data_IF_059272429547
#
_entry.id   IF_059272429547
#
_cell.length_a   1.000
_cell.length_b   1.000
_cell.length_c   1.000
_cell.angle_alpha   90.00
_cell.angle_beta   90.00
_cell.angle_gamma   90.00
#
_symmetry.space_group_name_H-M   'P 1'
#
loop_
_entity.id
_entity.type
_entity.pdbx_description
1 polymer ?
#
# COMPACT_ATOMS: atom_id res chain seq x y z
N UNK A 1 2.18 54.92 -52.76
CA UNK A 1 3.04 54.03 -52.48
C UNK A 1 2.96 53.08 -51.65
N UNK A 2 2.49 51.90 -51.67
CA UNK A 2 2.47 50.67 -52.07
C UNK A 2 2.91 49.68 -51.18
N UNK A 3 1.38 49.14 -50.65
CA UNK A 3 1.63 48.25 -49.68
C UNK A 3 2.16 46.83 -50.06
N UNK A 4 3.39 46.35 -49.21
CA UNK A 4 3.98 45.39 -49.38
C UNK A 4 3.21 44.28 -48.21
N UNK A 5 2.87 43.45 -49.34
CA UNK A 5 2.30 42.17 -49.23
C UNK A 5 3.07 40.93 -48.67
N UNK A 6 2.80 40.39 -47.24
CA UNK A 6 3.60 39.68 -46.31
C UNK A 6 2.75 38.38 -46.28
N UNK A 7 3.33 37.49 -47.58
CA UNK A 7 2.74 36.05 -47.67
C UNK A 7 3.00 35.32 -46.47
N UNK A 8 1.90 34.62 -45.83
CA UNK A 8 2.05 34.40 -44.57
C UNK A 8 1.61 32.69 -44.85
N UNK A 9 2.48 31.85 -45.56
CA UNK A 9 2.78 30.53 -45.89
C UNK A 9 1.86 29.95 -44.78
N UNK A 10 0.87 29.34 -45.44
CA UNK A 10 -0.33 28.28 -44.48
C UNK A 10 0.29 27.25 -43.92
N UNK A 11 0.84 26.45 -43.00
CA UNK A 11 1.30 25.76 -42.54
C UNK A 11 0.27 25.04 -42.58
N UNK A 12 0.45 23.68 -43.17
CA UNK A 12 -0.65 22.72 -43.49
C UNK A 12 -1.10 21.81 -42.25
N UNK A 13 -2.13 21.90 -41.49
CA UNK A 13 -3.13 20.85 -40.84
C UNK A 13 -2.68 19.71 -41.06
N UNK A 14 -1.80 18.97 -40.99
CA UNK A 14 -1.69 17.23 -41.15
C UNK A 14 -2.23 16.83 -39.47
N UNK A 15 -3.83 17.09 -39.57
CA UNK A 15 -4.32 16.61 -38.31
C UNK A 15 -4.88 15.20 -39.17
N UNK A 16 -4.01 14.10 -39.05
CA UNK A 16 -4.54 12.60 -39.47
C UNK A 16 -5.01 11.84 -37.99
N UNK A 17 -6.68 11.96 -37.75
CA UNK A 17 -6.74 11.17 -36.27
C UNK A 17 -5.98 9.66 -37.14
N UNK A 18 -5.57 9.18 -36.03
CA UNK A 18 -5.12 7.63 -36.16
C UNK A 18 -6.12 7.51 -35.99
N UNK A 19 -6.40 5.81 -35.84
CA UNK A 19 -7.10 5.16 -35.45
C UNK A 19 -7.00 4.39 -34.10
N UNK A 20 -7.95 4.56 -33.22
CA UNK A 20 -7.72 4.16 -31.75
C UNK A 20 -6.62 2.95 -31.86
N UNK A 21 -6.76 2.15 -32.87
CA UNK A 21 -5.75 0.73 -32.90
C UNK A 21 -4.31 1.16 -33.28
N UNK A 22 -3.96 2.26 -34.18
CA UNK A 22 -2.95 2.50 -34.58
C UNK A 22 -2.35 3.26 -33.12
N UNK A 23 -2.91 3.92 -32.53
CA UNK A 23 -2.85 4.96 -31.11
C UNK A 23 -2.39 3.94 -30.08
N UNK A 24 -2.79 2.99 -30.24
CA UNK A 24 -2.59 2.06 -28.98
C UNK A 24 -1.44 1.03 -29.24
N UNK A 25 -0.93 0.21 -30.80
CA UNK A 25 0.00 -0.02 -30.93
C UNK A 25 1.14 0.74 -30.96
N UNK A 26 0.98 2.08 -31.33
CA UNK A 26 2.70 3.21 -31.44
C UNK A 26 2.77 3.42 -29.95
N UNK A 27 1.76 3.38 -28.28
CA UNK A 27 2.10 3.79 -27.35
C UNK A 27 2.62 2.23 -26.81
N UNK A 28 2.34 1.35 -27.50
CA UNK A 28 2.53 -0.14 -26.73
C UNK A 28 4.21 -0.37 -27.27
N UNK A 29 4.59 -0.10 -28.52
CA UNK A 29 5.57 -0.31 -29.12
C UNK A 29 6.70 0.66 -28.32
N UNK A 30 6.59 1.30 -27.70
CA UNK A 30 7.29 2.43 -27.12
C UNK A 30 7.79 2.10 -25.60
N UNK A 31 7.16 0.87 -25.54
CA UNK A 31 7.61 -0.06 -23.74
C UNK A 31 8.68 -0.62 -24.18
N UNK A 32 9.57 -0.43 -23.91
CA UNK A 32 11.18 -1.39 -23.89
C UNK A 32 11.44 -2.08 -22.44
N UNK A 33 11.31 -2.95 -22.75
CA UNK A 33 11.10 -4.62 -21.74
C UNK A 33 12.85 -4.52 -20.93
N UNK A 34 13.60 -3.93 -21.70
CA UNK A 34 14.91 -3.69 -21.23
C UNK A 34 15.22 -2.89 -20.12
N UNK A 35 14.81 -1.14 -20.46
CA UNK A 35 14.27 -0.20 -19.69
C UNK A 35 13.97 -0.05 -18.46
N UNK A 36 12.32 -0.89 -18.93
CA UNK A 36 11.27 -1.44 -17.50
C UNK A 36 12.52 -2.15 -16.73
N UNK A 37 13.15 -3.38 -17.11
CA UNK A 37 13.50 -3.93 -15.93
C UNK A 37 15.02 -3.39 -15.03
N UNK A 38 15.67 -2.64 -15.93
CA UNK A 38 16.82 -1.84 -15.29
C UNK A 38 16.01 -0.91 -14.42
N UNK A 39 15.03 -0.08 -14.83
CA UNK A 39 14.73 0.78 -13.70
C UNK A 39 13.50 -0.07 -12.97
N UNK A 40 13.15 -0.86 -12.61
CA UNK A 40 12.89 -1.88 -11.81
C UNK A 40 14.02 -2.17 -10.49
N UNK A 41 15.28 -2.71 -11.02
CA UNK A 41 16.55 -3.00 -10.42
C UNK A 41 16.89 -1.64 -10.06
N UNK A 42 17.28 -0.25 -10.58
CA UNK A 42 17.35 0.50 -9.78
C UNK A 42 16.52 1.03 -8.90
N UNK A 43 15.61 0.84 -9.00
CA UNK A 43 14.55 1.42 -7.45
C UNK A 43 14.84 -0.15 -6.22
N UNK A 44 14.79 -0.94 -6.68
CA UNK A 44 15.15 -1.79 -5.78
C UNK A 44 16.38 -2.05 -5.35
N UNK A 45 17.10 -1.46 -5.24
CA UNK A 45 18.86 -1.30 -5.20
C UNK A 45 18.69 0.11 -4.18
N UNK A 46 17.51 0.70 -4.04
CA UNK A 46 17.79 1.69 -3.01
C UNK A 46 16.49 1.64 -2.19
N UNK A 47 17.85 1.15 -1.10
CA UNK A 47 17.06 0.76 0.14
C UNK A 47 16.24 1.67 0.82
N UNK A 48 15.05 1.50 1.44
CA UNK A 48 13.66 2.35 1.50
C UNK A 48 13.22 1.82 2.72
N UNK A 49 13.37 1.33 3.69
CA UNK A 49 12.54 1.43 4.89
C UNK A 49 11.76 2.27 4.80
N UNK A 50 10.56 2.11 5.69
CA UNK A 50 9.46 3.12 5.98
C UNK A 50 10.45 4.57 6.81
N UNK A 51 10.19 5.35 6.72
CA UNK A 51 11.10 5.88 7.25
C UNK A 51 12.13 7.00 6.71
N UNK A 52 12.63 6.32 5.52
CA UNK A 52 14.02 6.42 5.17
C UNK A 52 13.78 6.33 3.45
N UNK A 53 12.62 7.15 3.07
CA UNK A 53 11.83 6.88 1.39
C UNK A 53 13.14 8.26 0.83
N UNK A 54 13.87 8.85 1.71
CA UNK A 54 14.20 10.34 0.42
C UNK A 54 15.00 10.28 -0.45
N UNK A 55 15.66 9.02 -0.63
CA UNK A 55 16.65 8.56 -1.97
C UNK A 55 16.16 7.85 -2.94
N UNK A 56 15.05 7.79 -1.99
CA UNK A 56 13.98 6.93 -4.00
C UNK A 56 13.05 7.76 -4.27
N UNK A 57 12.78 8.70 -3.33
CA UNK A 57 12.01 10.13 -3.28
C UNK A 57 12.79 10.72 -4.68
N UNK A 58 14.27 10.93 -4.22
CA UNK A 58 14.94 12.05 -5.16
C UNK A 58 15.42 11.16 -6.81
N UNK A 59 15.60 9.66 -6.21
CA UNK A 59 15.62 9.42 -7.87
C UNK A 59 14.07 8.90 -8.71
N UNK A 60 13.34 8.84 -8.11
CA UNK A 60 12.12 9.23 -8.87
C UNK A 60 11.52 10.52 -9.46
N UNK A 61 11.69 11.64 -8.42
CA UNK A 61 11.73 13.18 -9.07
C UNK A 61 12.99 13.01 -10.00
N UNK A 62 14.13 12.90 -10.21
CA UNK A 62 14.97 12.84 -11.26
C UNK A 62 14.25 12.60 -12.64
N UNK A 63 14.55 10.93 -12.54
CA UNK A 63 13.81 10.28 -13.37
C UNK A 63 12.89 10.68 -14.23
N UNK A 64 11.55 11.11 -13.52
CA UNK A 64 10.47 12.16 -14.27
C UNK A 64 10.94 13.31 -14.75
N UNK A 65 11.89 14.08 -14.52
CA UNK A 65 12.26 15.21 -15.15
C UNK A 65 12.92 15.31 -16.02
N UNK A 66 13.79 13.90 -16.11
CA UNK A 66 14.36 13.53 -17.56
C UNK A 66 13.86 12.75 -18.31
N UNK A 67 12.62 12.46 -18.40
CA UNK A 67 11.29 12.13 -18.90
C UNK A 67 10.94 13.17 -19.41
N UNK A 68 10.87 14.49 -19.36
CA UNK A 68 10.02 15.54 -19.58
C UNK A 68 8.91 15.93 -18.72
N UNK A 69 8.73 15.20 -17.58
CA UNK A 69 7.92 15.82 -16.30
C UNK A 69 7.86 16.94 -15.98
N UNK A 70 6.92 17.37 -15.15
CA UNK A 70 7.56 18.43 -14.31
C UNK A 70 6.76 17.70 -12.89
N UNK A 71 7.85 16.99 -12.31
CA UNK A 71 7.38 16.73 -10.80
C UNK A 71 7.04 17.38 -10.08
N UNK A 72 6.84 17.28 -8.84
CA UNK A 72 6.52 18.08 -7.77
C UNK A 72 6.85 17.35 -6.47
N UNK A 73 7.47 17.78 -5.28
CA UNK A 73 7.56 17.21 -3.67
C UNK A 73 6.32 17.47 -3.21
N UNK A 74 6.08 16.67 -2.54
CA UNK A 74 4.62 17.21 -1.52
C UNK A 74 5.37 15.98 -0.47
N UNK A 75 5.57 16.72 1.16
CA UNK A 75 5.86 16.05 2.27
C UNK A 75 6.02 17.17 2.93
N UNK A 76 5.42 16.08 4.61
CA UNK A 76 5.95 16.82 5.58
C UNK A 76 7.35 16.97 6.13
N UNK A 77 8.20 16.06 5.50
CA UNK A 77 9.15 16.16 6.24
C UNK A 77 10.15 16.52 4.67
N UNK A 78 11.62 16.98 5.49
CA UNK A 78 12.40 17.39 4.48
C UNK A 78 13.31 16.29 3.10
N UNK A 79 13.20 15.47 4.13
CA UNK A 79 13.81 14.02 3.58
C UNK A 79 12.98 12.41 3.62
N UNK A 80 11.70 13.15 3.47
CA UNK A 80 10.34 12.02 3.43
C UNK A 80 9.17 12.91 2.26
N UNK A 81 9.31 12.45 1.43
CA UNK A 81 8.06 13.03 0.28
C UNK A 81 7.53 12.00 -0.38
N UNK A 82 6.77 12.62 -1.20
CA UNK A 82 5.60 12.20 -2.22
C UNK A 82 6.24 12.81 -2.91
N UNK A 83 6.54 11.92 -4.65
CA UNK A 83 6.42 12.69 -5.80
C UNK A 83 5.16 12.57 -6.71
N UNK A 84 5.27 13.96 -7.16
CA UNK A 84 3.52 13.69 -7.48
C UNK A 84 4.38 14.36 -8.89
N UNK A 85 3.24 13.68 -10.37
CA UNK A 85 3.62 14.53 -11.33
C UNK A 85 1.88 14.31 -12.55
N UNK A 86 2.19 14.80 -13.38
CA UNK A 86 0.89 14.97 -14.18
C UNK A 86 1.64 14.98 -15.83
N UNK A 87 0.65 14.31 -16.60
CA UNK A 87 0.53 13.89 -17.86
C UNK A 87 -0.67 14.98 -17.87
N UNK A 88 -0.39 16.08 -18.81
CA UNK A 88 -1.92 16.88 -18.70
C UNK A 88 -3.09 16.49 -19.68
N UNK A 89 -4.04 16.17 -19.65
CA UNK A 89 -5.09 16.01 -20.81
C UNK A 89 -5.56 17.68 -21.23
N UNK A 90 -6.60 17.63 -22.09
CA UNK A 90 -7.37 19.02 -22.28
C UNK A 90 -8.62 19.11 -21.57
N UNK A 91 -8.75 18.56 -20.62
CA UNK A 91 -10.15 18.61 -19.28
C UNK A 91 -11.29 18.27 -20.24
N UNK A 92 -10.80 17.41 -21.28
CA UNK A 92 -12.62 16.67 -21.30
C UNK A 92 -12.88 15.42 -21.00
N UNK A 93 -11.74 14.52 -20.68
CA UNK A 93 -11.95 13.26 -19.75
C UNK A 93 -11.79 13.16 -18.36
N UNK A 94 -11.66 11.86 -18.41
CA UNK A 94 -11.56 11.71 -16.58
C UNK A 94 -9.90 11.71 -16.61
N UNK A 95 -9.85 12.21 -15.27
CA UNK A 95 -8.56 12.15 -14.41
C UNK A 95 -8.18 10.69 -13.63
N UNK A 96 -7.43 10.05 -14.23
CA UNK A 96 -6.59 8.79 -13.44
C UNK A 96 -5.70 8.89 -13.01
N UNK A 97 -5.49 8.73 -11.57
CA UNK A 97 -4.13 8.84 -10.43
C UNK A 97 -3.61 6.98 -10.44
N UNK A 98 -2.63 6.93 -11.14
CA UNK A 98 -1.82 5.85 -10.61
C UNK A 98 -0.74 6.40 -9.61
N UNK A 99 -0.98 5.45 -8.46
CA UNK A 99 -0.30 5.23 -7.53
C UNK A 99 0.36 4.02 -6.99
N UNK A 100 1.51 3.68 -6.65
CA UNK A 100 2.38 2.90 -5.69
C UNK A 100 3.49 3.67 -4.24
N UNK A 101 3.45 2.93 -3.66
CA UNK A 101 4.32 3.24 -2.49
C UNK A 101 5.93 2.65 -2.92
N UNK A 102 6.98 4.17 -2.38
CA UNK A 102 8.19 4.26 -2.21
C UNK A 102 8.89 2.83 -1.14
N UNK A 103 8.29 3.01 0.30
CA UNK A 103 8.87 1.93 1.08
C UNK A 103 8.91 0.80 1.61
N UNK A 104 9.75 -0.03 1.66
CA UNK A 104 10.21 -1.33 2.17
C UNK A 104 9.58 -1.77 3.93
N UNK A 105 9.43 -3.32 3.86
CA UNK A 105 8.47 -3.43 4.67
C UNK A 105 9.65 -3.54 6.00
N UNK A 106 11.38 -4.14 5.73
CA UNK A 106 12.36 -4.80 6.59
C UNK A 106 13.33 -3.23 6.51
N UNK A 107 14.00 -3.03 7.77
CA UNK A 107 14.91 -1.88 8.57
C UNK A 107 15.87 -3.51 9.02
N UNK A 108 17.51 -2.69 8.28
CA UNK A 108 18.56 -3.58 9.09
C UNK A 108 18.39 -3.76 10.47
N UNK A 109 17.85 -3.24 11.23
CA UNK A 109 17.93 -2.84 12.63
C UNK A 109 16.68 -3.81 13.46
N UNK A 110 15.68 -4.41 12.47
CA UNK A 110 14.92 -4.97 12.87
C UNK A 110 15.28 -6.56 13.45
N UNK A 111 16.51 -6.92 13.61
CA UNK A 111 17.25 -8.15 14.28
C UNK A 111 16.56 -9.08 14.99
N UNK A 112 15.18 -8.37 15.92
CA UNK A 112 14.54 -8.80 17.33
C UNK A 112 13.43 -9.54 16.68
N UNK A 113 12.83 -8.55 15.43
CA UNK A 113 11.39 -9.21 14.67
C UNK A 113 11.60 -10.21 13.57
N UNK A 114 12.95 -9.82 12.59
CA UNK A 114 13.36 -10.26 11.57
C UNK A 114 14.27 -10.90 11.63
N UNK A 115 14.72 -12.16 11.93
CA UNK A 115 15.51 -12.98 11.86
C UNK A 115 17.01 -13.08 9.83
N UNK A 116 17.97 -12.17 10.72
CA UNK A 116 18.49 -12.25 9.26
C UNK A 116 18.09 -10.32 8.18
N UNK A 117 17.48 -9.88 9.17
CA UNK A 117 17.11 -8.39 8.67
C UNK A 117 18.38 -7.92 7.95
N UNK A 118 19.58 -8.23 7.82
CA UNK A 118 20.52 -7.38 6.80
C UNK A 118 20.46 -8.64 6.06
N UNK A 119 20.16 -9.55 5.82
CA UNK A 119 20.16 -10.12 4.24
C UNK A 119 19.80 -9.59 3.16
N UNK A 120 20.56 -9.23 2.02
CA UNK A 120 20.27 -8.25 1.28
C UNK A 120 19.21 -8.47 0.25
N UNK A 121 18.56 -9.89 0.42
CA UNK A 121 16.81 -10.03 -0.15
C UNK A 121 16.04 -8.43 0.32
N UNK A 122 16.31 -8.10 1.50
CA UNK A 122 15.51 -7.10 2.13
C UNK A 122 16.04 -5.93 1.62
N UNK A 123 17.17 -5.97 0.83
CA UNK A 123 17.87 -4.36 0.82
C UNK A 123 18.30 -4.20 -0.23
N UNK A 124 18.71 -4.77 -1.54
CA UNK A 124 18.55 -4.85 -2.78
C UNK A 124 17.90 -5.96 -3.89
N UNK A 125 18.03 -5.46 -5.15
CA UNK A 125 17.34 -6.30 -6.34
C UNK A 125 18.38 -6.44 -7.05
N UNK A 126 18.04 -8.03 -7.82
CA UNK A 126 18.87 -8.79 -8.99
C UNK A 126 17.61 -9.51 -9.94
N UNK A 127 18.26 -10.06 -11.09
CA UNK A 127 17.94 -10.59 -11.76
C UNK A 127 18.65 -11.98 -11.70
N UNK A 128 17.64 -13.21 -11.84
CA UNK A 128 17.70 -14.56 -11.94
C UNK A 128 16.76 -15.37 -12.97
N UNK A 129 17.89 -15.62 -13.93
CA UNK A 129 17.25 -15.68 -15.60
C UNK A 129 15.50 -15.01 -15.78
N UNK A 130 14.39 -15.45 -15.73
CA UNK A 130 13.05 -14.68 -15.89
C UNK A 130 12.76 -14.06 -14.88
N UNK A 131 13.43 -13.90 -13.53
CA UNK A 131 13.09 -12.83 -12.17
C UNK A 131 13.30 -12.16 -12.23
N UNK A 132 12.77 -10.88 -11.32
CA UNK A 132 13.48 -10.06 -10.94
C UNK A 132 13.39 -10.35 -9.18
N UNK A 133 14.11 -10.38 -8.25
CA UNK A 133 14.21 -10.93 -6.97
C UNK A 133 14.82 -9.57 -6.30
N UNK A 134 14.13 -9.31 -5.27
CA UNK A 134 14.59 -8.38 -3.83
C UNK A 134 12.92 -7.94 -3.25
N UNK A 135 13.59 -7.32 -1.89
CA UNK A 135 12.18 -6.71 -1.41
C UNK A 135 11.80 -5.30 -2.01
N UNK A 136 10.46 -5.00 -1.93
CA UNK A 136 10.08 -4.20 -3.06
C UNK A 136 9.70 -4.20 -4.24
N UNK A 137 10.28 -5.71 -5.13
CA UNK A 137 9.89 -5.53 -6.17
C UNK A 137 8.52 -6.19 -7.22
N UNK A 138 8.14 -6.73 -5.59
CA UNK A 138 6.86 -7.03 -5.97
C UNK A 138 5.59 -6.02 -5.27
N UNK A 139 6.22 -5.31 -4.16
CA UNK A 139 6.14 -4.22 -3.21
C UNK A 139 6.58 -3.64 -3.11
N UNK A 140 6.81 -1.83 -3.54
CA UNK A 140 5.56 -1.70 -4.86
C UNK A 140 6.65 -1.15 -5.74
N UNK A 141 7.43 -1.36 -5.99
CA UNK A 141 9.21 -0.86 -7.05
C UNK A 141 8.68 -1.02 -8.30
N UNK A 142 8.62 -2.68 -8.28
CA UNK A 142 7.98 -2.89 -9.53
C UNK A 142 6.73 -2.65 -10.46
N UNK A 143 5.80 -2.73 -9.80
CA UNK A 143 4.66 -2.29 -10.18
C UNK A 143 4.32 -0.70 -10.48
N UNK A 144 5.25 -0.01 -9.75
CA UNK A 144 5.77 1.67 -9.77
C UNK A 144 6.68 2.11 -11.20
N UNK A 145 7.70 0.74 -11.05
CA UNK A 145 8.24 0.98 -13.02
C UNK A 145 7.43 0.70 -13.84
N UNK A 146 6.48 -0.45 -13.84
CA UNK A 146 5.60 -0.70 -14.91
C UNK A 146 5.06 0.56 -14.97
N UNK A 147 4.31 1.41 -14.68
CA UNK A 147 3.49 2.52 -14.52
C UNK A 147 4.17 3.88 -14.97
N UNK A 148 5.28 4.03 -14.58
CA UNK A 148 6.36 5.32 -14.93
C UNK A 148 7.10 4.71 -16.47
N UNK A 149 6.88 3.64 -16.89
CA UNK A 149 7.69 3.38 -18.30
C UNK A 149 6.28 3.75 -18.77
N UNK A 150 4.96 3.03 -18.69
CA UNK A 150 3.76 3.43 -19.09
C UNK A 150 3.72 4.63 -19.49
N UNK A 151 3.88 5.32 -18.49
CA UNK A 151 3.87 6.98 -18.70
C UNK A 151 4.52 7.81 -19.26
N UNK A 152 5.80 7.38 -19.57
CA UNK A 152 6.91 7.84 -20.28
C UNK A 152 6.20 7.59 -21.95
N UNK A 153 5.98 6.27 -21.87
CA UNK A 153 5.48 5.35 -23.66
C UNK A 153 3.88 6.32 -24.06
N UNK A 154 3.02 6.39 -22.84
CA UNK A 154 2.20 7.77 -23.41
C UNK A 154 2.70 9.17 -24.10
N UNK A 155 3.26 9.61 -23.07
CA UNK A 155 4.07 10.81 -23.29
C UNK A 155 5.05 10.87 -24.62
N UNK A 156 5.96 9.98 -24.87
CA UNK A 156 6.71 9.75 -25.94
C UNK A 156 5.83 9.82 -27.63
N UNK A 157 4.73 9.10 -27.06
CA UNK A 157 4.54 8.66 -28.44
C UNK A 157 3.28 9.94 -29.01
N UNK A 158 3.23 10.72 -28.30
CA UNK A 158 2.80 12.25 -28.96
C UNK A 158 1.41 12.22 -28.54
N UNK A 159 0.37 11.14 -27.77
CA UNK A 159 -0.99 11.03 -27.62
C UNK A 159 -1.59 12.03 -26.99
N UNK A 160 -2.59 12.81 -27.71
CA UNK A 160 -3.18 13.61 -26.45
C UNK A 160 -4.79 13.12 -25.66
N UNK A 161 -4.20 13.09 -24.39
CA UNK A 161 -5.37 13.08 -23.44
C UNK A 161 -6.52 13.41 -23.46
N UNK A 162 -7.78 12.98 -22.68
CA UNK A 162 -8.62 14.18 -22.72
C UNK A 162 -8.85 14.52 -21.48
N UNK A 163 -8.42 13.25 -20.28
CA UNK A 163 -8.62 13.80 -18.70
C UNK A 163 -6.71 13.77 -18.29
N UNK A 164 -6.78 13.87 -17.19
CA UNK A 164 -5.29 14.06 -16.92
C UNK A 164 -4.50 12.52 -16.48
N UNK A 165 -3.44 12.30 -16.34
CA UNK A 165 -3.17 11.02 -15.99
C UNK A 165 -2.14 11.41 -15.10
N UNK A 166 -2.42 11.39 -13.40
CA UNK A 166 -2.06 11.84 -12.39
C UNK A 166 -0.72 10.48 -11.51
N UNK A 167 0.21 10.70 -11.41
CA UNK A 167 1.49 9.75 -11.05
C UNK A 167 1.89 10.05 -9.63
N UNK A 168 1.54 9.06 -9.07
CA UNK A 168 1.82 9.31 -7.42
C UNK A 168 3.01 8.47 -6.83
N UNK A 169 3.89 8.67 -6.60
CA UNK A 169 4.95 7.92 -5.70
C UNK A 169 4.98 8.25 -4.51
N UNK A 170 4.28 7.54 -3.40
CA UNK A 170 4.43 8.09 -2.13
C UNK A 170 5.28 7.49 -1.02
N UNK A 171 5.35 7.43 0.22
CA UNK A 171 6.01 7.12 1.05
C UNK A 171 4.91 6.51 2.16
N UNK A 172 5.55 5.70 3.12
CA UNK A 172 4.92 5.04 4.31
C UNK A 172 3.44 4.59 4.29
N UNK A 173 3.81 3.33 3.25
CA UNK A 173 2.31 2.92 2.85
C UNK A 173 2.46 1.66 3.75
N UNK A 174 3.61 0.77 4.11
CA UNK A 174 3.70 -0.07 4.51
C UNK A 174 3.51 0.15 6.16
N UNK A 175 3.94 1.01 6.59
CA UNK A 175 3.59 2.17 8.35
C UNK A 175 4.53 1.32 9.20
N UNK A 176 4.82 2.67 9.96
CA UNK A 176 5.07 2.51 11.24
C UNK A 176 4.31 3.30 12.03
N UNK A 177 3.58 2.58 13.11
CA UNK A 177 2.21 3.77 13.93
C UNK A 177 2.70 3.92 15.24
N UNK A 178 2.79 5.28 15.66
CA UNK A 178 3.01 6.19 16.76
C UNK A 178 2.75 5.55 17.80
N UNK A 179 3.31 4.78 18.93
CA UNK A 179 2.71 4.20 20.09
C UNK A 179 3.82 4.53 21.25
N UNK A 180 3.31 4.58 22.82
CA UNK A 180 4.55 4.82 23.46
C UNK A 180 5.30 5.88 23.58
N UNK A 181 7.11 5.48 23.61
CA UNK A 181 8.11 6.27 23.28
C UNK A 181 8.13 6.30 21.64
N UNK A 182 8.16 5.57 21.23
CA UNK A 182 7.93 5.72 19.45
C UNK A 182 6.74 6.59 18.77
N UNK A 183 6.93 7.76 18.35
CA UNK A 183 6.19 9.05 18.06
C UNK A 183 6.39 9.70 17.15
N UNK A 184 5.38 10.59 16.52
CA UNK A 184 6.40 11.28 15.23
C UNK A 184 7.47 11.95 15.84
N UNK A 185 8.14 12.77 14.44
CA UNK A 185 8.48 12.40 13.32
C UNK A 185 8.72 11.07 12.57
N UNK A 186 9.07 10.19 13.23
CA UNK A 186 10.17 9.19 13.10
C UNK A 186 9.05 8.26 12.73
N UNK A 187 7.90 8.01 13.77
CA UNK A 187 7.11 6.67 13.50
C UNK A 187 5.78 6.94 12.69
N UNK A 188 5.49 7.91 12.35
CA UNK A 188 4.26 8.90 11.24
C UNK A 188 4.48 8.31 9.93
N UNK A 189 3.44 7.34 9.68
CA UNK A 189 3.49 6.17 7.87
C UNK A 189 2.61 6.83 7.22
N UNK A 190 1.18 6.56 7.29
CA UNK A 190 0.17 6.64 6.71
C UNK A 190 -0.38 8.13 6.69
N UNK A 191 0.03 9.38 7.37
CA UNK A 191 -0.59 10.69 7.04
C UNK A 191 0.33 10.66 6.19
N UNK A 192 1.97 11.16 6.25
CA UNK A 192 2.73 11.20 5.48
C UNK A 192 2.61 10.77 3.67
N UNK A 193 1.92 9.66 3.40
CA UNK A 193 1.56 9.39 1.90
C UNK A 193 0.72 9.91 1.47
N UNK A 194 -0.04 8.97 0.68
CA UNK A 194 -1.48 8.96 -0.35
C UNK A 194 -2.33 9.92 0.74
N UNK A 195 -2.56 9.73 1.82
CA UNK A 195 -3.63 10.63 2.71
C UNK A 195 -2.88 12.31 2.26
N UNK A 196 -1.20 12.38 2.50
CA UNK A 196 -0.99 13.99 2.22
C UNK A 196 -1.01 14.14 0.75
N UNK A 197 -0.34 13.43 -0.26
CA UNK A 197 -0.54 13.38 -0.90
C UNK A 197 -2.12 14.15 -2.33
N UNK A 198 -2.98 13.51 -1.34
CA UNK A 198 -4.92 13.88 -1.92
C UNK A 198 -5.01 14.81 -1.60
N UNK A 199 -4.80 14.95 -0.34
CA UNK A 199 -4.92 16.41 0.02
C UNK A 199 -4.55 17.87 -0.17
N UNK A 200 -3.33 17.66 -0.80
CA UNK A 200 -2.39 18.44 -1.45
C UNK A 200 -2.48 18.07 -2.62
N UNK A 201 -4.03 17.96 -3.65
CA UNK A 201 -4.04 18.22 -4.97
C UNK A 201 -3.58 17.25 -5.88
N UNK A 202 -3.15 15.85 -5.35
CA UNK A 202 -2.79 14.86 -6.42
C UNK A 202 -4.81 13.92 -6.22
N UNK A 203 -5.68 14.66 -6.81
CA UNK A 203 -6.97 14.19 -7.25
C UNK A 203 -7.54 13.47 -8.42
N UNK A 204 -7.62 12.97 -9.00
CA UNK A 204 -8.28 12.29 -10.17
C UNK A 204 -9.59 12.13 -9.71
N UNK A 205 -10.25 11.31 -11.07
CA UNK A 205 -12.20 11.33 -11.27
C UNK A 205 -11.74 9.46 -10.33
N UNK A 206 -10.39 8.92 -10.75
CA UNK A 206 -10.32 7.65 -10.16
C UNK A 206 -8.95 7.53 -9.99
N UNK A 207 -9.01 6.29 -8.84
CA UNK A 207 -7.51 5.98 -9.08
C UNK A 207 -6.78 4.30 -9.41
N UNK A 208 -5.89 4.01 -9.52
CA UNK A 208 -5.45 2.85 -9.82
C UNK A 208 -4.83 2.74 -8.52
N UNK A 209 -4.48 1.88 -7.84
CA UNK A 209 -3.70 1.63 -7.02
C UNK A 209 -2.34 0.00 -7.42
N UNK A 210 -1.43 0.21 -8.11
CA UNK A 210 -0.69 -0.12 -8.76
C UNK A 210 0.24 -1.60 -8.21
N UNK A 211 -0.11 -2.42 -7.10
CA UNK A 211 0.52 -2.83 -6.47
C UNK A 211 0.30 -4.59 -6.81
N UNK A 212 0.93 -5.50 -6.02
CA UNK A 212 0.67 -7.32 -6.72
C UNK A 212 -0.44 -7.66 -6.37
N UNK A 213 -1.60 -7.69 -7.17
CA UNK A 213 -2.97 -8.15 -6.76
C UNK A 213 -3.08 -10.06 -7.97
N UNK A 214 -1.84 -10.19 -8.07
CA UNK A 214 -2.02 -11.75 -9.49
C UNK A 214 -2.70 -11.05 -10.88
N UNK A 215 -3.16 -10.24 -11.15
CA UNK A 215 -3.88 -9.19 -12.26
C UNK A 215 -5.28 -9.56 -11.38
N UNK A 216 -5.86 -9.96 -10.22
CA UNK A 216 -7.15 -9.77 -9.80
C UNK A 216 -7.76 -8.63 -9.74
N UNK A 217 -9.14 -8.13 -9.79
CA UNK A 217 -9.28 -6.92 -9.15
C UNK A 217 -9.78 -7.11 -7.42
N UNK A 218 -9.75 -6.11 -7.08
CA UNK A 218 -9.72 -5.61 -5.74
C UNK A 218 -10.29 -4.40 -5.62
N UNK A 219 -11.64 -4.47 -4.78
CA UNK A 219 -11.76 -2.68 -4.89
C UNK A 219 -12.56 -2.58 -3.40
N UNK A 220 -12.48 -3.88 -2.18
CA UNK A 220 -12.55 -3.57 -1.04
C UNK A 220 -11.75 -4.01 -0.31
N UNK A 221 -11.33 -3.48 1.07
CA UNK A 221 -10.00 -3.48 1.54
C UNK A 221 -10.46 -3.49 3.17
N UNK A 222 -10.23 -4.43 3.60
CA UNK A 222 -10.27 -4.71 5.59
C UNK A 222 -9.66 -3.10 5.78
N UNK A 223 -9.94 -2.28 6.84
CA UNK A 223 -9.72 -2.00 7.83
C UNK A 223 -8.41 -2.12 9.02
N UNK A 224 -8.05 -1.78 9.52
CA UNK A 224 -6.86 -2.23 10.77
C UNK A 224 -7.46 -1.44 12.04
N UNK A 225 -7.58 -1.80 13.04
CA UNK A 225 -7.76 -1.35 13.95
C UNK A 225 -6.50 -2.18 15.54
N UNK A 226 -5.22 -1.01 16.02
CA UNK A 226 -4.55 -1.79 16.56
C UNK A 226 -4.72 -1.22 18.00
N UNK A 227 -4.73 -2.55 18.56
CA UNK A 227 -5.05 -2.59 20.65
C UNK A 227 -3.52 -2.86 21.54
N UNK A 228 -3.62 -1.52 22.60
CA UNK A 228 -2.47 -2.16 23.40
C UNK A 228 -3.42 -2.59 24.22
N UNK A 229 -3.15 -4.19 24.43
CA UNK A 229 -3.61 -4.77 25.92
C UNK A 229 -2.99 -4.42 27.13
N UNK A 230 -2.73 -4.20 28.31
CA UNK A 230 -1.81 -4.08 29.48
C UNK A 230 -2.78 -4.69 30.15
N UNK A 231 -1.68 -5.65 30.84
CA UNK A 231 -2.23 -6.69 32.40
C UNK A 231 -1.10 -6.21 33.38
N UNK A 232 -2.05 -6.13 34.38
CA UNK A 232 -1.21 -5.59 35.57
C UNK A 232 -1.27 -6.42 36.59
N UNK A 233 0.03 -6.82 37.14
CA UNK A 233 0.61 -7.62 38.94
C UNK A 233 -0.34 -7.33 39.78
N UNK A 234 0.67 -7.56 40.69
CA UNK A 234 0.35 -6.70 42.34
C UNK A 234 1.47 -5.40 41.90
N UNK A 235 0.98 -4.51 42.70
CA UNK A 235 1.25 -3.28 42.83
C UNK A 235 3.04 -3.00 43.68
N UNK A 236 3.22 -4.16 44.29
CA UNK A 236 4.25 -4.22 44.91
C UNK A 236 5.46 -5.11 44.60
N UNK A 237 6.42 -4.86 44.13
CA UNK A 237 7.19 -6.08 43.58
C UNK A 237 7.15 -7.15 44.33
N UNK A 238 7.84 -8.35 44.04
CA UNK A 238 8.31 -9.48 44.90
C UNK A 238 9.88 -9.89 44.66
N UNK A 239 10.20 -9.85 45.34
CA UNK A 239 12.14 -9.99 44.90
C UNK A 239 11.70 -12.09 45.00
N UNK A 240 12.71 -12.81 43.50
CA UNK A 240 12.47 -13.73 43.22
C UNK A 240 12.38 -14.92 44.53
N UNK A 241 13.32 -14.89 45.66
CA UNK A 241 12.64 -15.97 46.49
C UNK A 241 11.60 -15.71 47.49
N UNK A 242 10.74 -14.67 47.40
CA UNK A 242 9.58 -14.01 48.47
C UNK A 242 8.05 -15.10 47.44
N UNK A 243 9.02 -14.90 46.03
CA UNK A 243 7.41 -15.55 44.96
C UNK A 243 6.35 -16.94 45.43
N UNK A 244 5.38 -16.57 45.71
CA UNK A 244 4.40 -17.80 45.92
C UNK A 244 3.85 -18.26 44.16
N UNK A 245 3.59 -19.54 44.31
CA UNK A 245 3.04 -20.20 43.01
C UNK A 245 1.70 -20.39 43.04
N UNK A 246 0.72 -19.06 42.81
CA UNK A 246 -0.75 -19.14 43.29
C UNK A 246 -1.07 -20.07 42.10
N UNK A 247 -2.06 -21.15 42.19
CA UNK A 247 -3.29 -21.56 41.27
C UNK A 247 -4.69 -20.96 41.25
N UNK A 248 -4.77 -20.68 40.13
CA UNK A 248 -4.47 -20.51 38.74
C UNK A 248 -3.90 -19.11 38.50
N UNK A 249 -2.86 -19.49 37.02
CA UNK A 249 -2.06 -18.61 36.89
C UNK A 249 -2.73 -17.16 36.87
N UNK A 250 -3.79 -16.96 36.57
CA UNK A 250 -4.01 -15.16 36.96
C UNK A 250 -4.11 -14.42 37.92
N UNK A 251 -3.65 -15.21 39.47
CA UNK A 251 -3.11 -14.78 40.57
C UNK A 251 -1.78 -14.79 40.81
N UNK A 252 -1.14 -14.88 39.84
CA UNK A 252 0.26 -14.58 39.82
C UNK A 252 0.42 -13.28 40.19
N UNK A 253 1.71 -13.09 40.75
CA UNK A 253 1.64 -11.60 41.48
C UNK A 253 2.52 -10.67 40.09
N UNK A 254 2.89 -11.60 39.02
CA UNK A 254 3.67 -11.48 37.67
C UNK A 254 3.11 -10.60 36.83
N UNK A 255 2.72 -9.85 36.07
CA UNK A 255 1.52 -9.41 35.03
C UNK A 255 2.51 -10.41 33.93
N UNK A 256 3.64 -10.69 33.37
CA UNK A 256 4.11 -11.56 32.78
C UNK A 256 3.50 -13.36 32.12
N UNK A 257 2.99 -13.25 33.44
CA UNK A 257 2.65 -14.75 33.93
C UNK A 257 1.21 -14.70 33.97
N UNK A 258 0.50 -14.00 34.10
CA UNK A 258 -1.21 -13.76 34.15
C UNK A 258 -1.30 -13.29 32.43
N UNK A 259 -0.35 -12.32 31.60
CA UNK A 259 0.03 -12.23 30.26
C UNK A 259 -0.82 -13.67 29.16
N UNK A 260 0.01 -14.37 29.98
CA UNK A 260 0.27 -15.59 29.25
C UNK A 260 -1.41 -16.36 28.90
N UNK A 261 -1.93 -16.21 30.19
CA UNK A 261 -3.33 -16.28 30.15
C UNK A 261 -4.13 -15.74 29.12
N UNK A 262 -4.31 -14.61 29.03
CA UNK A 262 -4.66 -13.58 27.88
C UNK A 262 -4.62 -13.92 27.13
N UNK A 263 -3.20 -14.09 26.23
CA UNK A 263 -2.58 -14.78 24.79
C UNK A 263 -3.46 -16.07 24.20
N UNK A 264 -3.28 -17.42 25.25
CA UNK A 264 -4.22 -18.00 24.89
C UNK A 264 -5.91 -17.97 24.52
N UNK A 265 -6.55 -17.03 25.52
CA UNK A 265 -8.12 -16.85 25.36
C UNK A 265 -8.08 -15.74 23.71
N UNK A 266 -6.65 -15.42 23.70
CA UNK A 266 -6.80 -14.05 22.79
C UNK A 266 -6.88 -15.02 21.10
N UNK A 267 -5.98 -16.04 21.53
CA UNK A 267 -5.71 -16.50 19.81
C UNK A 267 -6.86 -17.60 19.91
N UNK A 268 -8.10 -18.25 20.77
CA UNK A 268 -9.36 -18.66 20.81
C UNK A 268 -10.11 -17.35 20.35
N UNK A 269 -9.95 -16.43 20.78
CA UNK A 269 -11.13 -15.55 20.34
C UNK A 269 -11.02 -15.12 18.96
N UNK A 270 -9.40 -15.01 18.47
CA UNK A 270 -9.18 -14.79 16.93
C UNK A 270 -9.75 -15.51 15.60
N UNK A 271 -9.64 -16.80 16.46
CA UNK A 271 -10.29 -17.85 15.33
C UNK A 271 -11.43 -17.72 15.26
N UNK A 272 -12.48 -17.36 16.40
CA UNK A 272 -13.61 -17.39 16.56
C UNK A 272 -14.37 -15.85 15.24
N UNK A 273 -13.25 -14.46 15.99
CA UNK A 273 -13.31 -13.54 15.37
C UNK A 273 -13.18 -13.32 13.80
N UNK A 274 -12.29 -14.08 13.02
CA UNK A 274 -12.42 -14.40 12.00
C UNK A 274 -12.77 -15.04 10.95
N UNK A 275 -14.04 -15.89 11.85
CA UNK A 275 -15.16 -16.58 10.95
C UNK A 275 -16.15 -16.13 11.11
N UNK A 276 -16.86 -15.14 12.31
CA UNK A 276 -18.39 -14.12 12.53
C UNK A 276 -18.08 -13.12 11.69
N UNK A 277 -16.93 -12.47 11.17
CA UNK A 277 -17.02 -11.33 10.51
C UNK A 277 -16.48 -11.21 9.30
N UNK A 278 -16.73 -12.41 8.06
CA UNK A 278 -16.27 -12.47 7.00
C UNK A 278 -17.04 -11.16 6.39
N UNK A 279 -16.73 -10.63 5.28
CA UNK A 279 -17.47 -9.50 4.92
C UNK A 279 -17.41 -9.92 2.73
N UNK A 280 -18.51 -9.70 2.29
CA UNK A 280 -18.66 -10.61 0.94
C UNK A 280 -18.89 -9.53 0.18
N UNK A 281 -18.44 -8.95 -0.75
CA UNK A 281 -19.15 -8.09 -1.80
C UNK A 281 -18.68 -8.62 -3.29
N UNK A 282 -18.73 -7.63 -4.08
CA UNK A 282 -18.64 -8.46 -5.62
C UNK A 282 -16.97 -7.98 -6.26
N UNK A 283 -16.46 -6.54 -4.84
CA UNK A 283 -15.51 -6.07 -4.71
C UNK A 283 -13.88 -6.88 -4.32
N UNK A 284 -14.51 -8.11 -3.67
CA UNK A 284 -13.68 -9.14 -3.11
C UNK A 284 -13.86 -9.73 -1.96
N UNK A 285 -13.36 -10.46 -1.17
CA UNK A 285 -13.87 -10.71 0.42
C UNK A 285 -12.44 -10.36 1.17
N UNK A 286 -13.12 -10.22 2.47
CA UNK A 286 -12.31 -9.55 3.63
C UNK A 286 -12.52 -10.77 4.41
N UNK A 287 -11.56 -11.29 5.01
CA UNK A 287 -11.67 -12.25 6.54
C UNK A 287 -10.31 -11.34 6.87
N UNK A 288 -11.02 -10.78 8.63
CA UNK A 288 -10.55 -9.99 9.27
C UNK A 288 -9.67 -10.89 9.98
N UNK A 289 -8.56 -10.88 9.80
CA UNK A 289 -7.32 -11.33 10.80
C UNK A 289 -6.77 -11.05 11.90
N UNK A 290 -6.30 -11.53 12.96
CA UNK A 290 -5.75 -10.75 14.30
C UNK A 290 -4.24 -11.69 14.41
N UNK A 291 -3.09 -10.25 14.63
CA UNK A 291 -2.04 -10.79 15.18
C UNK A 291 -1.58 -10.14 16.27
N UNK A 292 -0.88 -10.71 17.16
CA UNK A 292 -0.21 -10.19 18.36
C UNK A 292 1.42 -10.01 17.75
N UNK A 293 1.57 -8.73 17.66
CA UNK A 293 3.05 -8.10 16.82
C UNK A 293 3.99 -8.08 17.84
N UNK A 294 3.57 -7.85 18.79
CA UNK A 294 4.41 -7.47 20.08
C UNK A 294 4.15 -7.66 21.46
N UNK A 295 4.92 -7.73 22.38
CA UNK A 295 5.04 -8.20 23.42
C UNK A 295 6.18 -7.07 24.56
N UNK A 296 5.47 -6.50 25.73
CA UNK A 296 6.62 -5.95 26.52
C UNK A 296 6.37 -6.16 27.63
N UNK A 297 7.50 -6.34 28.44
CA UNK A 297 7.11 -6.92 30.20
C UNK A 297 8.01 -6.70 30.65
N UNK A 298 8.81 -5.81 31.73
CA UNK A 298 10.25 -6.45 32.41
C UNK A 298 10.83 -5.64 31.91
N UNK A 299 12.67 -5.32 31.90
CA UNK A 299 13.56 -5.14 31.85
C UNK A 299 14.82 -6.46 31.73
N UNK A 300 15.72 -6.78 30.85
CA UNK A 300 16.44 -7.85 30.60
C UNK A 300 17.46 -7.77 31.67
N UNK A 301 17.81 -6.78 32.35
CA UNK A 301 18.99 -6.28 32.92
C UNK A 301 18.83 -5.93 34.29
N UNK A 302 17.21 -6.54 34.85
CA UNK A 302 16.47 -6.00 36.15
C UNK A 302 15.13 -7.11 36.18
N UNK A 303 15.98 -8.27 36.12
CA UNK A 303 15.53 -9.69 36.23
C UNK A 303 14.95 -10.53 37.67
N UNK A 304 15.15 -10.11 38.73
CA UNK A 304 15.26 -10.37 40.41
C UNK A 304 14.02 -9.56 40.84
N UNK A 305 12.98 -9.24 40.17
CA UNK A 305 11.83 -9.01 41.05
C UNK A 305 10.52 -9.48 39.88
N UNK A 306 8.87 -9.48 40.19
CA UNK A 306 7.83 -9.41 39.62
C UNK A 306 7.96 -7.85 39.07
N UNK A 307 7.57 -8.57 37.64
CA UNK A 307 6.77 -7.41 36.97
C UNK A 307 5.39 -6.73 37.12
N UNK A 308 5.27 -5.54 37.07
CA UNK A 308 4.08 -4.96 37.39
C UNK A 308 2.66 -4.97 36.36
N UNK A 309 3.35 -5.12 35.26
CA UNK A 309 3.21 -4.33 34.00
C UNK A 309 3.20 -5.13 32.59
N UNK A 310 2.22 -6.16 31.77
CA UNK A 310 2.62 -6.46 30.72
C UNK A 310 1.97 -6.25 29.75
N UNK A 311 2.50 -5.83 28.47
CA UNK A 311 1.45 -5.04 27.63
C UNK A 311 1.48 -6.10 26.04
N UNK A 312 0.85 -6.49 25.16
CA UNK A 312 0.86 -6.65 24.22
C UNK A 312 0.35 -6.00 23.17
N UNK A 313 0.49 -6.02 22.01
CA UNK A 313 0.24 -4.86 20.73
C UNK A 313 -0.26 -5.63 19.96
N UNK A 314 -1.82 -5.56 19.52
CA UNK A 314 -2.64 -6.79 18.66
C UNK A 314 -2.73 -5.81 17.22
N UNK A 315 -3.03 -6.46 16.23
CA UNK A 315 -3.64 -5.74 15.12
C UNK A 315 -4.89 -6.67 14.61
N UNK A 316 -6.04 -6.26 14.55
CA UNK A 316 -7.28 -6.50 14.19
C UNK A 316 -7.60 -5.68 12.92
N UNK A 317 -7.76 -6.55 11.78
CA UNK A 317 -8.39 -6.30 11.01
C UNK A 317 -9.29 -6.51 10.96
N UNK A 318 -10.24 -5.55 10.48
CA UNK A 318 -11.37 -5.17 10.71
C UNK A 318 -12.60 -4.90 9.36
N UNK A 319 -13.61 -5.34 9.01
CA UNK A 319 -14.16 -5.04 7.81
C UNK A 319 -15.18 -3.57 7.40
N UNK A 320 -15.05 -3.04 6.49
CA UNK A 320 -16.12 -1.68 5.95
C UNK A 320 -17.42 -1.53 6.86
N UNK A 321 -18.07 -2.98 7.21
CA UNK A 321 -18.92 -2.59 8.28
C UNK A 321 -18.72 -2.77 9.86
N UNK A 322 -17.45 -2.95 10.27
CA UNK A 322 -17.71 -2.93 11.81
C UNK A 322 -16.74 -1.62 12.46
N UNK A 323 -17.64 -1.60 13.57
CA UNK A 323 -16.52 -0.20 14.26
C UNK A 323 -15.79 -0.66 15.05
N UNK A 324 -14.84 -0.16 15.04
CA UNK A 324 -13.29 -0.58 15.84
C UNK A 324 -13.56 -0.85 17.84
N UNK A 325 -15.02 0.33 18.12
CA UNK A 325 -14.69 0.14 19.65
C UNK A 325 -16.20 -0.83 19.84
N UNK A 326 -16.36 -1.53 19.29
CA UNK A 326 -17.11 -2.94 19.39
C UNK A 326 -16.08 -4.32 19.58
N UNK A 327 -15.22 -4.16 18.65
CA UNK A 327 -13.83 -4.63 18.82
C UNK A 327 -13.71 -4.54 20.57
N UNK A 328 -13.16 -2.88 20.28
CA UNK A 328 -12.37 -2.91 21.82
C UNK A 328 -13.53 -3.56 23.17
N UNK A 329 -14.40 -3.35 22.95
CA UNK A 329 -15.47 -3.61 24.29
C UNK A 329 -15.26 -5.47 24.29
N UNK A 330 -15.13 -6.14 22.77
CA UNK A 330 -15.28 -7.58 23.15
C UNK A 330 -13.60 -8.18 23.83
N UNK A 331 -12.46 -7.51 23.05
CA UNK A 331 -11.32 -7.41 24.41
C UNK A 331 -10.89 -7.17 25.45
N UNK A 332 -11.92 -5.86 26.24
CA UNK A 332 -12.19 -5.99 27.19
C UNK A 332 -13.43 -6.58 28.26
N UNK A 333 -14.10 -7.45 27.26
CA UNK A 333 -14.53 -8.43 28.13
C UNK A 333 -14.06 -9.55 28.18
N UNK A 334 -13.15 -9.99 27.38
CA UNK A 334 -11.76 -11.14 27.23
C UNK A 334 -11.03 -11.38 28.60
N UNK A 335 -10.66 -9.88 28.43
CA UNK A 335 -10.03 -9.57 29.90
C UNK A 335 -10.19 -9.90 31.37
N UNK A 336 -11.75 -9.29 30.96
CA UNK A 336 -12.64 -9.45 32.16
C UNK A 336 -12.94 -10.96 32.63
N UNK A 337 -13.35 -11.48 31.41
CA UNK A 337 -13.69 -13.10 31.87
C UNK A 337 -12.35 -14.22 31.64
N UNK A 338 -11.26 -13.31 31.70
CA UNK A 338 -9.96 -13.98 32.21
C UNK A 338 -9.49 -13.87 33.60
N UNK A 339 -10.29 -12.72 34.85
CA UNK A 339 -10.11 -12.38 35.74
C UNK A 339 -9.68 -11.81 36.23
N UNK A 340 -8.57 -11.14 35.11
CA UNK A 340 -7.41 -10.10 34.94
C UNK A 340 -7.68 -8.71 35.22
N UNK A 341 -6.94 -8.12 35.65
CA UNK A 341 -6.67 -6.84 36.17
C UNK A 341 -6.03 -5.98 34.66
N UNK A 342 -6.95 -5.70 33.99
CA UNK A 342 -6.04 -4.75 32.47
C UNK A 342 -7.00 -3.40 32.15
N UNK A 343 -6.15 -3.25 31.07
CA UNK A 343 -6.57 -1.94 30.37
C UNK A 343 -6.53 -2.18 28.45
N UNK A 344 -7.74 -2.14 27.88
CA UNK A 344 -7.67 -2.27 26.40
C UNK A 344 -7.43 -0.92 26.03
N UNK A 345 -6.65 -0.10 25.04
CA UNK A 345 -6.40 1.04 24.29
C UNK A 345 -6.47 0.83 23.02
N UNK A 346 -7.02 1.47 22.06
CA UNK A 346 -7.30 1.76 20.68
C UNK A 346 -6.47 2.59 20.62
N UNK A 347 -4.99 2.27 19.84
CA UNK A 347 -3.85 3.67 19.34
C UNK A 347 -4.07 3.68 18.29
N UNK A 348 -4.29 3.04 16.79
CA UNK A 348 -4.83 3.52 15.61
C UNK A 348 -5.95 2.97 15.17
N UNK A 349 -6.75 3.73 14.17
CA UNK A 349 -8.05 3.85 13.91
C UNK A 349 -8.23 3.75 12.32
N UNK A 350 -8.09 2.62 11.16
CA UNK A 350 -8.04 2.91 10.06
C UNK A 350 -8.97 2.32 9.25
N UNK A 351 -10.41 3.00 8.63
CA UNK A 351 -11.66 2.29 8.47
C UNK A 351 -11.04 1.32 6.98
N UNK A 352 -11.85 0.53 6.67
CA UNK A 352 -11.78 -0.30 5.58
C UNK A 352 -12.93 0.17 5.11
N UNK A 353 -13.14 0.12 3.33
CA UNK A 353 -13.87 0.50 2.28
C UNK A 353 -14.07 -0.48 1.09
N UNK A 354 -15.23 -0.74 1.25
CA UNK A 354 -15.67 -0.93 -0.45
C UNK A 354 -15.76 0.21 -1.71
N UNK A 355 -14.80 -0.23 -2.66
CA UNK A 355 -15.27 1.26 -3.75
C UNK A 355 -16.65 0.99 -4.15
N UNK A 356 -16.93 2.29 -4.18
CA UNK A 356 -18.95 3.09 -4.75
C UNK A 356 -17.95 3.71 -6.49
N UNK A 357 -19.23 3.39 -7.09
CA UNK A 357 -18.52 4.07 -8.82
C UNK A 357 -17.37 3.50 -9.23
N UNK A 358 -16.96 2.21 -9.09
CA UNK A 358 -15.91 2.07 -9.56
C UNK A 358 -15.96 1.55 -10.69
N UNK A 359 -17.33 1.37 -11.21
CA UNK A 359 -17.39 0.44 -12.91
C UNK A 359 -16.83 1.11 -13.65
N UNK A 360 -16.90 2.53 -13.95
CA UNK A 360 -16.24 3.11 -15.25
C UNK A 360 -14.44 2.56 -14.91
N UNK A 361 -14.25 2.66 -13.99
CA UNK A 361 -12.64 1.91 -14.19
C UNK A 361 -12.34 0.49 -14.04
N UNK A 362 -13.08 -0.05 -13.58
CA UNK A 362 -13.34 -1.94 -13.44
C UNK A 362 -13.67 -2.19 -14.88
N UNK A 363 -14.47 -1.40 -15.65
CA UNK A 363 -14.43 -2.04 -17.03
C UNK A 363 -13.57 -1.73 -17.92
N UNK A 364 -12.48 -0.85 -17.49
CA UNK A 364 -11.66 0.02 -18.68
C UNK A 364 -10.41 -1.45 -18.27
N UNK A 365 -10.32 -1.64 -17.28
CA UNK A 365 -9.30 -2.87 -16.30
C UNK A 365 -9.68 -4.03 -17.38
N UNK A 366 -11.30 -4.25 -17.08
CA UNK A 366 -11.24 -5.51 -18.16
C UNK A 366 -10.98 -5.88 -19.68
N UNK A 367 -11.84 -4.40 -20.05
CA UNK A 367 -11.14 -4.28 -21.63
C UNK A 367 -9.74 -4.46 -21.44
N UNK A 368 -8.45 -3.63 -20.95
CA UNK A 368 -7.01 -3.73 -21.17
C UNK A 368 -6.79 -5.15 -20.86
N UNK A 369 -7.35 -6.41 -19.91
CA UNK A 369 -7.31 -7.30 -18.99
C UNK A 369 -7.32 -8.50 -20.14
N UNK A 370 -8.58 -8.38 -21.16
CA UNK A 370 -9.31 -9.30 -22.26
C UNK A 370 -8.53 -8.68 -23.09
N UNK A 371 -8.29 -7.82 -23.31
CA UNK A 371 -7.13 -7.50 -24.92
C UNK A 371 -5.59 -8.42 -24.65
N UNK A 372 -5.21 -7.87 -23.30
CA UNK A 372 -3.83 -9.13 -23.08
C UNK A 372 -3.88 -10.46 -22.50
N UNK A 373 -5.02 -11.00 -22.13
CA UNK A 373 -4.75 -12.07 -21.69
C UNK A 373 -5.88 -12.98 -22.48
N UNK A 374 -6.94 -12.18 -23.49
CA UNK A 374 -8.08 -13.09 -23.70
C UNK A 374 -9.36 -13.67 -22.96
N UNK A 375 -8.92 -13.32 -22.01
CA UNK A 375 -10.23 -13.49 -20.71
C UNK A 375 -10.40 -12.32 -19.91
N UNK A 376 -11.40 -12.42 -19.26
CA UNK A 376 -11.97 -11.47 -18.12
C UNK A 376 -10.97 -11.21 -16.83
N UNK A 377 -10.72 -10.51 -15.84
CA UNK A 377 -9.72 -10.28 -14.79
C UNK A 377 -10.65 -11.45 -13.83
N UNK A 378 -10.50 -12.30 -13.02
CA UNK A 378 -10.71 -12.63 -11.86
C UNK A 378 -10.87 -11.77 -10.77
N UNK A 379 -11.91 -11.65 -9.29
CA UNK A 379 -11.95 -10.67 -8.21
C UNK A 379 -10.88 -11.91 -7.86
N UNK A 380 -9.59 -11.00 -6.84
CA UNK A 380 -8.45 -11.55 -6.48
C UNK A 380 -9.02 -12.28 -5.15
N UNK A 381 -8.27 -13.17 -4.38
CA UNK A 381 -8.50 -14.33 -3.52
C UNK A 381 -8.62 -12.85 -2.60
N UNK A 382 -9.36 -13.91 -1.25
CA UNK A 382 -9.55 -12.89 0.10
C UNK A 382 -8.14 -12.59 0.95
N UNK A 383 -6.63 -12.99 0.56
CA UNK A 383 -6.04 -12.00 0.99
C UNK A 383 -5.69 -10.91 1.11
N UNK A 384 -5.67 -10.68 -0.33
CA UNK A 384 -5.64 -9.57 -1.29
C UNK A 384 -6.45 -8.20 -0.53
N UNK A 385 -7.95 -8.28 -0.57
CA UNK A 385 -8.93 -8.01 0.06
C UNK A 385 -8.90 -7.72 1.78
N UNK A 386 -7.97 -8.75 2.03
CA UNK A 386 -7.83 -8.61 3.63
C UNK A 386 -6.60 -7.53 4.24
N UNK A 387 -6.16 -7.02 3.20
CA UNK A 387 -4.99 -5.98 3.37
C UNK A 387 -5.46 -4.77 3.69
N UNK A 388 -4.56 -3.70 4.45
CA UNK A 388 -4.98 -2.58 4.29
C UNK A 388 -3.93 -1.73 3.27
N UNK A 389 -4.28 -1.04 1.91
CA UNK A 389 -3.50 -0.77 1.08
C UNK A 389 -4.15 0.90 0.97
N UNK A 390 -3.51 1.95 0.25
CA UNK A 390 -3.93 3.37 -0.28
C UNK A 390 -5.24 3.30 -0.95
N UNK A 391 -5.84 2.40 -1.42
CA UNK A 391 -7.32 2.47 -1.84
C UNK A 391 -8.48 2.52 -0.83
N UNK A 392 -7.93 2.57 0.33
CA UNK A 392 -8.77 2.95 1.57
C UNK A 392 -8.63 4.76 1.89
N UNK A 393 -7.56 4.76 1.20
CA UNK A 393 -7.20 6.73 1.81
C UNK A 393 -8.18 7.28 0.53
N UNK A 394 -8.25 6.71 -0.85
CA UNK A 394 -8.72 7.03 -2.15
C UNK A 394 -10.11 7.02 -1.95
N UNK A 395 -10.85 5.91 -1.44
CA UNK A 395 -12.28 5.54 -0.98
C UNK A 395 -12.43 6.49 0.14
N UNK A 396 -11.95 7.08 1.26
CA UNK A 396 -11.95 7.71 2.23
C UNK A 396 -12.96 8.86 1.98
N UNK A 397 -11.93 9.75 0.75
CA UNK A 397 -12.01 11.29 0.17
C UNK A 397 -13.15 11.22 -0.84
N UNK A 398 -13.56 9.98 -1.35
CA UNK A 398 -14.86 9.84 -2.02
C UNK A 398 -14.52 9.54 -3.76
N UNK A 399 -12.77 9.49 -3.71
CA UNK A 399 -12.55 8.66 -4.93
C UNK A 399 -12.81 7.33 -5.45
N UNK A 400 -13.40 6.83 -6.36
CA UNK A 400 -13.42 5.29 -7.18
C UNK A 400 -12.10 5.17 -6.54
N UNK A 401 -11.85 3.66 -6.58
CA UNK A 401 -10.21 3.28 -6.57
C UNK A 401 -10.48 1.96 -6.51
N UNK A 402 -9.27 1.15 -7.11
CA UNK A 402 -9.20 -0.29 -7.30
C UNK A 402 -7.60 -0.61 -7.35
N UNK A 403 -7.40 -1.82 -6.35
CA UNK A 403 -5.78 -2.14 -7.04
C UNK A 403 -5.95 -3.66 -7.80
N UNK A 404 -5.03 -3.14 -8.30
CA UNK A 404 -4.81 -3.91 -9.50
C UNK A 404 -3.17 -4.51 -10.32
N UNK A 405 -2.51 -5.20 -10.27
CA UNK A 405 -1.07 -5.22 -10.45
C UNK A 405 -0.61 -6.44 -11.03
N UNK A 406 0.80 -6.67 -11.34
CA UNK A 406 1.08 -7.99 -11.11
C UNK A 406 1.03 -9.02 -10.51
N UNK A 407 1.73 -10.22 -10.72
CA UNK A 407 2.09 -11.39 -10.05
C UNK A 407 3.00 -11.18 -8.77
N UNK A 408 2.50 -11.35 -7.49
CA UNK A 408 2.99 -10.99 -6.41
C UNK A 408 3.68 -12.36 -5.49
N UNK A 409 3.44 -13.58 -6.22
CA UNK A 409 4.11 -14.96 -5.21
C UNK A 409 4.57 -15.80 -6.40
N UNK A 410 5.78 -15.41 -6.81
CA UNK A 410 6.90 -16.43 -7.34
C UNK A 410 7.82 -16.92 -6.14
N UNK A 411 7.40 -18.58 -5.95
CA UNK A 411 8.45 -18.92 -4.61
C UNK A 411 7.94 -19.27 -3.27
N UNK A 412 6.39 -18.30 -3.28
CA UNK A 412 6.19 -18.40 -1.82
C UNK A 412 6.42 -17.13 -0.54
N UNK A 413 6.75 -16.17 -1.42
CA UNK A 413 7.33 -14.61 -0.60
C UNK A 413 7.10 -13.78 -1.61
N UNK A 414 6.73 -12.65 -1.21
CA UNK A 414 6.67 -11.52 -1.91
C UNK A 414 8.11 -10.56 -2.33
N UNK A 415 9.24 -11.61 -2.64
CA UNK A 415 10.90 -11.44 -2.75
C UNK A 415 10.59 -11.66 -4.67
N UNK A 416 9.93 -11.89 -5.44
CA UNK A 416 10.33 -12.46 -6.75
C UNK A 416 8.87 -11.97 -7.38
N UNK A 417 9.08 -11.51 -8.99
CA UNK A 417 8.62 -11.09 -10.17
C UNK A 417 8.88 -11.64 -11.23
N UNK A 418 8.17 -12.33 -11.92
CA UNK A 418 8.55 -12.72 -13.55
C UNK A 418 8.33 -11.43 -14.12
N UNK A 419 9.43 -11.38 -15.03
CA UNK A 419 10.13 -10.17 -15.91
C UNK A 419 8.76 -10.05 -16.75
N UNK A 420 8.29 -11.67 -17.39
CA UNK A 420 6.81 -10.88 -18.04
C UNK A 420 5.92 -10.14 -17.48
N UNK A 421 5.38 -10.76 -16.36
CA UNK A 421 4.21 -10.38 -15.54
C UNK A 421 4.72 -8.56 -15.20
N UNK A 422 5.99 -8.33 -15.48
CA UNK A 422 6.27 -6.62 -14.77
C UNK A 422 6.10 -6.15 -16.29
N UNK A 423 6.34 -6.48 -17.78
CA UNK A 423 6.13 -6.12 -18.55
C UNK A 423 4.88 -6.14 -19.05
N UNK A 424 4.15 -7.10 -18.97
CA UNK A 424 2.44 -6.81 -18.88
C UNK A 424 1.53 -5.93 -17.95
N UNK A 425 2.19 -5.63 -16.80
CA UNK A 425 1.69 -5.01 -15.85
C UNK A 425 1.81 -3.36 -16.54
N UNK A 426 3.10 -3.35 -17.39
CA UNK A 426 3.38 -1.78 -18.14
C UNK A 426 2.36 -1.37 -19.01
N UNK A 427 2.08 -2.64 -19.91
CA UNK A 427 1.16 -2.89 -21.41
C UNK A 427 0.01 -2.07 -20.16
N UNK A 428 -0.38 -2.85 -19.36
CA UNK A 428 -2.02 -3.07 -18.98
C UNK A 428 -2.18 -2.02 -18.66
N UNK A 429 -1.13 -1.11 -17.78
CA UNK A 429 -1.51 0.36 -17.05
C UNK A 429 -1.18 1.78 -18.64
N UNK A 430 -0.45 1.34 -19.36
CA UNK A 430 -0.74 2.26 -20.81
C UNK A 430 -2.19 2.40 -21.61
N UNK A 431 -2.81 1.11 -21.63
CA UNK A 431 -3.91 0.26 -21.97
C UNK A 431 -5.11 1.64 -21.33
N UNK A 432 -5.33 0.87 -19.83
CA UNK A 432 -5.88 1.23 -18.50
C UNK A 432 -5.89 2.75 -18.90
N UNK A 433 -4.81 3.73 -18.93
CA UNK A 433 -4.63 4.88 -18.63
C UNK A 433 -4.99 5.48 -20.21
N UNK A 434 -5.33 5.49 -21.13
CA UNK A 434 -5.79 5.28 -22.65
C UNK A 434 -7.00 5.19 -22.50
N UNK A 435 -8.23 4.18 -22.11
CA UNK A 435 -9.30 4.20 -21.84
C UNK A 435 -9.94 5.09 -20.65
N UNK A 436 -9.67 5.02 -19.58
CA UNK A 436 -10.03 5.84 -18.68
C UNK A 436 -10.10 7.16 -18.89
N UNK A 437 -8.84 7.84 -19.23
CA UNK A 437 -8.22 9.10 -19.72
C UNK A 437 -8.93 9.95 -21.05
N UNK A 438 -10.07 8.66 -21.89
CA UNK A 438 -10.36 9.26 -22.96
C UNK A 438 -11.63 9.04 -22.71
N UNK A 439 -12.65 8.53 -21.35
CA UNK A 439 -13.71 8.39 -21.35
C UNK A 439 -14.21 10.09 -20.95
N UNK A 440 -15.36 10.87 -21.25
CA UNK A 440 -16.42 11.88 -21.16
C UNK A 440 -16.06 11.49 -19.13
N UNK A 441 -15.68 13.15 -19.04
CA UNK A 441 -16.03 13.40 -17.91
C UNK A 441 -17.71 13.50 -17.31
N UNK A 442 -18.79 12.66 -17.02
CA UNK A 442 -19.88 13.01 -16.62
C UNK A 442 -20.17 14.21 -15.72
N UNK A 443 -20.74 15.03 -16.63
CA UNK A 443 -21.35 16.25 -16.05
C UNK A 443 -21.73 15.71 -14.49
N UNK A 444 -21.42 16.10 -13.12
CA UNK A 444 -21.92 15.52 -11.78
C UNK A 444 -23.12 15.92 -11.10
#
# INVERSE_FOLDING_TARGET
MTRADLNMREIPKRGLEMKKEQVVEEVLDRIDSKELVQLALDLGNIDSPTGCEGEIGEFVYGWLQQQGFAPRKLGLFRNRFNVVATLPGNSQGRGLVLNSHMDTTIAKEEIWTTRGAADPIFHSAWREGDLLIGNGICNDKGPMAAWLIAAKALRESGVRLKGDLILTAVVGEIGLEPVDEFQPPEYLAKEAGTRYAVTHGAVGDCALVAEGTDFGLVWVEAGKAFFKITVFGEDVPLYTPYIQRPTPIERSPNAIVRMARLIELLEDWAHEYEHRHRYECPGGVVVPKVNIGAIRGGVPYKITKTVQQCAIYVDVRITPAQNPLDVRQELRDLVSRAGLNGEVELYVYRRGYEGQRVEPLAEAIQRAHQQIFGELPKVAPAPFSSMWRDINVFNEVGIPAITYGPGASVGGGNFAMRIEDLVTAANLYALIALDVCNQQRNAA
#
